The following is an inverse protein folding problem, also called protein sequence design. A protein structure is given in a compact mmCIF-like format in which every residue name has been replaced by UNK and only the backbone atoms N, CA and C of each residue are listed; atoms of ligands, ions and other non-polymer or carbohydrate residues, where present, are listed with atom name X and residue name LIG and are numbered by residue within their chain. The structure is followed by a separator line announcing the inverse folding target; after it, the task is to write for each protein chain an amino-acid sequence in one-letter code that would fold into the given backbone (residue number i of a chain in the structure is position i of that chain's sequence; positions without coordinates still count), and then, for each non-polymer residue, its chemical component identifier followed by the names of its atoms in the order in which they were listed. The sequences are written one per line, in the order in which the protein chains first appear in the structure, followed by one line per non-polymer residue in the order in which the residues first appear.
data_IF_272095579047
#
_entry.id   IF_272095579047
#
_cell.length_a   1.000
_cell.length_b   1.000
_cell.length_c   1.000
_cell.angle_alpha   90.00
_cell.angle_beta   90.00
_cell.angle_gamma   90.00
#
_symmetry.space_group_name_H-M   'P 1'
#
loop_
_entity.id
_entity.type
_entity.pdbx_description
1 polymer ?
#
# COMPACT_ATOMS: atom_id res chain seq x y z
N UNK A 1 -4.46 -5.78 -5.05
CA UNK A 1 -3.55 -5.63 -6.85
C UNK A 1 -1.90 -4.92 -6.59
N UNK A 2 -0.98 -5.81 -7.26
CA UNK A 2 -0.01 -4.83 -7.18
C UNK A 2 0.52 -4.74 -8.47
N UNK A 3 0.82 -3.62 -8.68
CA UNK A 3 1.23 -2.65 -10.17
C UNK A 3 2.43 -2.92 -10.56
N UNK A 4 3.26 -2.41 -11.78
CA UNK A 4 4.53 -2.88 -11.96
C UNK A 4 5.82 -2.21 -11.62
N UNK A 5 5.19 -1.09 -10.65
CA UNK A 5 6.45 -0.69 -9.88
C UNK A 5 6.10 -0.71 -8.57
N UNK A 6 5.79 -2.18 -7.93
CA UNK A 6 5.35 -2.46 -6.81
C UNK A 6 4.38 -1.75 -5.49
N UNK A 7 3.72 -1.17 -6.21
CA UNK A 7 2.55 -0.42 -5.39
C UNK A 7 0.84 -1.09 -4.96
N UNK A 8 0.87 -1.25 -4.34
CA UNK A 8 -0.67 -2.03 -3.74
C UNK A 8 -1.60 -1.44 -4.11
N UNK A 9 -2.80 -1.95 -4.47
CA UNK A 9 -3.95 -1.05 -4.94
C UNK A 9 -5.08 -2.28 -4.25
N UNK A 10 -5.49 -1.72 -3.16
CA UNK A 10 -6.77 -1.51 -2.21
C UNK A 10 -7.96 -1.29 -2.58
N UNK A 11 -8.75 -2.14 -2.51
CA UNK A 11 -9.72 -1.87 -3.76
C UNK A 11 -11.06 -1.96 -2.24
N UNK A 12 -11.54 -0.90 -1.53
CA UNK A 12 -12.91 -0.85 -0.62
C UNK A 12 -14.46 -0.79 -1.04
N UNK A 13 -15.13 -1.83 -0.67
CA UNK A 13 -16.46 -1.95 -1.04
C UNK A 13 -16.98 -1.31 -0.03
N UNK A 14 -17.87 0.12 -0.60
CA UNK A 14 -19.01 0.25 0.34
C UNK A 14 -19.70 0.13 1.24
N UNK A 15 -20.34 0.11 2.04
CA UNK A 15 -21.35 -0.76 2.54
C UNK A 15 -22.91 -1.06 2.15
N UNK A 16 -22.85 -0.16 1.41
CA UNK A 16 -24.00 0.03 0.23
C UNK A 16 -23.65 -1.34 -1.27
N UNK A 17 -22.78 -1.45 -1.33
CA UNK A 17 -22.56 -2.43 -2.27
C UNK A 17 -23.20 -3.27 -2.18
N UNK A 18 -24.09 -4.12 -0.87
CA UNK A 18 -24.48 -5.35 -0.66
C UNK A 18 -26.32 -5.11 -1.04
N UNK A 19 -26.71 -3.55 -1.15
CA UNK A 19 -27.89 -3.65 -1.65
C UNK A 19 -28.66 -2.88 -2.87
N UNK A 20 -27.03 -2.19 -3.58
CA UNK A 20 -27.20 -1.59 -5.23
C UNK A 20 -25.78 -1.73 -5.34
N UNK A 21 -25.74 -1.38 -6.57
CA UNK A 21 -24.34 -1.91 -7.64
C UNK A 21 -23.68 -0.12 -7.35
N UNK A 22 -22.61 -0.53 -6.85
CA UNK A 22 -22.18 0.79 -6.49
C UNK A 22 -20.18 0.49 -6.44
N UNK A 23 -19.60 1.68 -7.53
CA UNK A 23 -18.38 1.28 -7.83
C UNK A 23 -17.37 1.06 -6.23
N UNK A 24 -16.75 0.46 -6.57
CA UNK A 24 -15.88 0.52 -5.11
C UNK A 24 -14.73 1.42 -5.55
N UNK A 25 -13.90 1.77 -4.65
CA UNK A 25 -12.99 2.54 -4.10
C UNK A 25 -11.61 2.21 -4.25
N UNK A 26 -11.14 2.60 -5.27
CA UNK A 26 -9.38 1.75 -5.48
C UNK A 26 -8.46 2.40 -4.66
N UNK A 27 -7.60 2.55 -4.22
CA UNK A 27 -6.50 3.35 -3.37
C UNK A 27 -5.63 2.47 -3.91
N UNK A 28 -4.57 3.40 -4.13
CA UNK A 28 -2.92 2.87 -4.69
C UNK A 28 -2.07 3.65 -3.69
N UNK A 29 -1.62 3.01 -3.32
CA UNK A 29 -0.58 2.95 -1.76
C UNK A 29 0.64 3.47 -2.35
N UNK A 30 1.52 3.95 -1.62
CA UNK A 30 2.87 4.65 -2.21
C UNK A 30 3.82 3.56 -1.94
N UNK A 31 4.68 3.16 -2.99
CA UNK A 31 6.07 2.20 -2.78
C UNK A 31 6.59 2.60 -2.37
N UNK A 32 6.61 0.77 -1.43
CA UNK A 32 7.27 0.61 -0.19
C UNK A 32 8.95 0.65 -0.88
N UNK A 33 9.57 0.33 -1.78
CA UNK A 33 10.79 0.69 -2.56
C UNK A 33 11.19 2.12 -2.10
N UNK A 34 10.02 3.03 -2.81
CA UNK A 34 10.22 4.34 -2.63
C UNK A 34 10.60 5.01 -2.09
N UNK A 35 9.62 4.66 -0.63
CA UNK A 35 9.30 5.27 0.70
C UNK A 35 11.18 4.91 1.21
N UNK A 36 11.66 3.50 1.07
CA UNK A 36 12.63 2.97 2.10
C UNK A 36 13.67 3.30 1.39
N UNK A 37 13.71 3.81 0.09
CA UNK A 37 14.59 5.40 -0.26
C UNK A 37 14.96 6.20 0.31
N UNK A 38 13.99 7.21 0.22
CA UNK A 38 13.41 8.28 0.90
C UNK A 38 14.25 8.52 2.45
N UNK A 39 13.81 7.04 2.98
CA UNK A 39 14.02 7.14 4.50
C UNK A 39 15.93 7.07 4.85
N UNK A 40 16.78 5.96 3.50
CA UNK A 40 17.99 5.99 3.65
C UNK A 40 18.49 7.20 3.19
N UNK A 41 17.93 8.28 2.36
CA UNK A 41 18.41 9.98 2.24
C UNK A 41 18.07 10.49 3.32
N UNK A 42 17.17 10.39 4.22
CA UNK A 42 16.98 11.06 5.29
C UNK A 42 17.78 10.58 6.44
N UNK A 43 19.26 9.46 6.03
CA UNK A 43 19.45 9.05 7.20
C UNK A 43 18.96 8.42 8.27
N UNK A 44 17.85 7.60 8.16
CA UNK A 44 17.38 6.75 8.87
C UNK A 44 18.31 4.72 8.55
N UNK A 45 18.17 4.03 9.35
CA UNK A 45 18.36 3.04 9.32
C UNK A 45 17.18 1.98 8.51
N UNK A 46 17.45 1.75 7.35
CA UNK A 46 16.28 0.81 6.50
C UNK A 46 15.68 -0.73 7.01
N UNK A 47 16.71 -1.51 7.88
CA UNK A 47 16.80 -2.31 8.82
C UNK A 47 15.69 -2.29 9.84
N UNK A 48 15.47 -1.32 10.39
CA UNK A 48 14.09 -1.39 11.51
C UNK A 48 12.98 -1.28 10.99
N UNK A 49 12.77 -1.42 9.68
CA UNK A 49 11.73 -1.87 9.25
C UNK A 49 11.34 -2.66 8.28
N UNK A 50 12.43 -3.87 8.83
CA UNK A 50 11.95 -5.33 7.89
C UNK A 50 10.71 -5.43 8.60
N UNK A 51 9.72 -5.56 9.43
CA UNK A 51 8.64 -6.20 9.70
C UNK A 51 7.67 -5.54 8.78
N UNK A 52 7.90 -4.70 7.94
CA UNK A 52 6.93 -4.52 6.73
C UNK A 52 6.26 -5.27 5.84
N UNK A 53 7.29 -6.12 5.70
CA UNK A 53 6.48 -7.28 4.67
C UNK A 53 5.78 -8.53 5.59
N UNK A 54 5.90 -8.65 6.63
CA UNK A 54 5.15 -9.46 7.34
C UNK A 54 3.99 -8.66 8.44
N UNK A 55 2.78 -9.90 7.80
CA UNK A 55 1.51 -9.32 8.95
C UNK A 55 1.30 -10.61 9.53
N UNK A 56 1.70 -10.51 10.54
CA UNK A 56 1.08 -11.92 11.89
C UNK A 56 0.01 -11.79 11.93
#
# INVERSE_FOLDING_TARGET
MILEDGRRVYRFYPWESKYAFVEPYNYTDVSIFEYLKRLKDDNENVDDYSSIWYYF
#
